data_IF_465591432902
#
_entry.id   IF_465591432902
#
_cell.length_a   1.000
_cell.length_b   1.000
_cell.length_c   1.000
_cell.angle_alpha   90.00
_cell.angle_beta   90.00
_cell.angle_gamma   90.00
#
_symmetry.space_group_name_H-M   'P 1'
#
loop_
_entity.id
_entity.type
_entity.pdbx_description
1 polymer ?
#
# COMPACT_ATOMS: atom_id res chain seq x y z
N UNK A 1 -11.47 -13.55 -1.04
CA UNK A 1 -9.89 -13.09 -1.29
C UNK A 1 -9.97 -12.53 -2.31
N UNK A 2 -10.18 -12.82 -3.57
CA UNK A 2 -9.75 -12.76 -4.96
C UNK A 2 -10.49 -11.47 -5.65
N UNK A 3 -11.47 -11.02 -5.12
CA UNK A 3 -12.21 -10.18 -5.48
C UNK A 3 -11.44 -8.81 -4.97
N UNK A 4 -11.01 -8.38 -4.06
CA UNK A 4 -10.08 -7.35 -3.68
C UNK A 4 -9.00 -7.97 -4.65
N UNK A 5 -7.86 -8.86 -4.87
CA UNK A 5 -6.93 -8.98 -6.21
C UNK A 5 -7.20 -8.28 -7.38
N UNK A 6 -8.47 -8.64 -7.45
CA UNK A 6 -9.13 -8.33 -9.22
C UNK A 6 -9.18 -6.91 -8.98
N UNK A 7 -9.85 -6.26 -8.17
CA UNK A 7 -9.68 -5.09 -8.01
C UNK A 7 -8.98 -3.85 -8.07
N UNK A 8 -7.45 -4.40 -6.61
CA UNK A 8 -6.48 -3.93 -7.14
C UNK A 8 -5.79 -3.62 -8.53
N UNK A 9 -5.83 -4.74 -9.26
CA UNK A 9 -5.26 -4.85 -10.16
C UNK A 9 -5.81 -3.92 -11.09
N UNK A 10 -7.02 -4.02 -11.35
CA UNK A 10 -8.00 -3.04 -12.07
C UNK A 10 -7.98 -0.90 -11.61
N UNK A 11 -7.86 -0.97 -10.56
CA UNK A 11 -7.73 0.09 -9.94
C UNK A 11 -5.94 0.66 -10.73
N UNK A 12 -5.39 0.18 -10.32
CA UNK A 12 -3.82 0.02 -11.05
C UNK A 12 -3.83 0.29 -12.36
N UNK A 13 -4.28 -0.32 -13.04
CA UNK A 13 -4.26 0.14 -14.97
C UNK A 13 -4.81 1.22 -14.59
N UNK A 14 -6.30 1.56 -14.54
CA UNK A 14 -6.76 2.83 -14.11
C UNK A 14 -5.82 4.01 -14.04
N UNK A 15 -4.86 3.71 -12.98
CA UNK A 15 -4.38 4.65 -11.91
C UNK A 15 -3.09 5.14 -13.83
N UNK A 16 -2.45 4.21 -14.01
CA UNK A 16 -1.48 4.40 -15.33
C UNK A 16 -2.00 4.63 -16.21
N UNK A 17 -3.56 4.20 -16.67
CA UNK A 17 -4.12 5.16 -17.98
C UNK A 17 -4.29 6.81 -17.50
N UNK A 18 -4.89 6.72 -16.27
CA UNK A 18 -5.39 8.47 -15.51
C UNK A 18 -4.23 9.10 -15.51
N UNK A 19 -2.60 8.89 -15.26
CA UNK A 19 -1.01 9.69 -14.97
C UNK A 19 -1.34 9.88 -16.82
N UNK A 20 -1.19 9.02 -18.07
CA UNK A 20 -1.05 9.13 -19.21
C UNK A 20 -1.45 10.11 -19.30
N UNK A 21 -2.96 10.05 -19.18
CA UNK A 21 -3.77 11.55 -19.70
C UNK A 21 -3.76 12.54 -19.32
N UNK A 22 -3.07 12.66 -18.04
CA UNK A 22 -2.69 14.26 -17.26
C UNK A 22 -1.56 14.54 -17.97
N UNK A 23 -0.20 13.61 -18.54
CA UNK A 23 0.97 13.95 -19.11
C UNK A 23 0.53 14.38 -20.32
N UNK A 24 0.01 13.64 -21.13
CA UNK A 24 -0.90 13.95 -22.72
C UNK A 24 -1.05 15.77 -22.43
N UNK A 25 -2.47 15.38 -22.08
CA UNK A 25 -2.87 16.92 -21.52
C UNK A 25 -2.18 17.99 -21.38
N UNK A 26 -0.93 18.03 -20.58
CA UNK A 26 0.15 19.02 -20.43
C UNK A 26 0.86 19.09 -21.69
N UNK A 27 1.29 18.08 -21.78
CA UNK A 27 1.98 18.17 -23.24
C UNK A 27 0.89 19.13 -24.35
N UNK A 28 0.06 18.65 -24.57
CA UNK A 28 -0.62 19.13 -25.84
C UNK A 28 -0.95 20.66 -25.23
N UNK A 29 -0.98 20.73 -24.05
CA UNK A 29 -1.31 22.53 -23.91
C UNK A 29 -0.24 22.94 -24.51
N UNK A 30 1.11 22.69 -24.48
CA UNK A 30 1.84 23.58 -25.88
C UNK A 30 1.47 23.40 -27.08
N UNK A 31 0.79 22.91 -27.45
CA UNK A 31 0.43 22.62 -28.97
C UNK A 31 -1.10 23.29 -29.26
N UNK A 32 -1.73 23.93 -27.78
CA UNK A 32 -2.80 24.50 -28.15
C UNK A 32 -2.53 25.98 -29.42
N UNK A 33 -3.46 25.77 -29.96
CA UNK A 33 -3.55 26.72 -31.20
C UNK A 33 -4.71 27.97 -31.15
N UNK A 34 -5.49 27.25 -29.91
CA UNK A 34 -6.80 28.48 -29.31
C UNK A 34 -6.57 28.39 -27.60
N UNK A 35 -7.32 29.71 -27.19
CA UNK A 35 -6.68 29.75 -25.40
C UNK A 35 -8.07 28.76 -24.80
N UNK A 36 -9.40 28.67 -25.60
CA UNK A 36 -10.68 27.76 -25.36
C UNK A 36 -9.87 26.47 -25.45
N UNK A 37 -8.94 25.89 -26.44
CA UNK A 37 -8.60 24.28 -26.33
C UNK A 37 -7.65 24.65 -24.94
N UNK A 38 -7.03 25.73 -25.08
CA UNK A 38 -5.71 25.38 -23.88
C UNK A 38 -6.32 25.26 -22.37
N UNK A 39 -7.28 26.04 -22.18
CA UNK A 39 -8.19 25.72 -21.37
C UNK A 39 -8.64 24.21 -20.54
N UNK A 40 -9.07 23.75 -21.85
CA UNK A 40 -9.70 22.59 -21.76
C UNK A 40 -8.84 21.72 -21.62
N UNK A 41 -7.75 21.72 -22.05
CA UNK A 41 -6.11 20.86 -22.02
C UNK A 41 -5.95 20.81 -20.71
N UNK A 42 -5.78 22.39 -19.60
CA UNK A 42 -5.23 22.47 -18.70
C UNK A 42 -6.11 21.87 -17.60
N UNK A 43 -7.76 21.59 -17.62
CA UNK A 43 -8.82 21.25 -17.00
C UNK A 43 -8.35 20.01 -17.26
N UNK A 44 -8.74 19.40 -18.23
CA UNK A 44 -8.04 17.72 -18.14
C UNK A 44 -6.76 17.57 -17.42
N UNK A 45 -5.97 18.22 -17.35
CA UNK A 45 -4.88 17.73 -16.52
C UNK A 45 -5.46 17.60 -14.79
N UNK A 46 -5.80 18.73 -14.82
CA UNK A 46 -5.84 18.60 -13.30
C UNK A 46 -6.92 17.65 -12.90
N UNK A 47 -8.12 17.61 -13.27
CA UNK A 47 -8.97 16.80 -13.14
C UNK A 47 -8.36 15.04 -13.08
N UNK A 48 -7.75 15.04 -14.33
CA UNK A 48 -6.88 14.00 -14.62
C UNK A 48 -5.59 13.33 -12.69
N UNK A 49 -5.31 14.41 -12.55
CA UNK A 49 -4.30 14.83 -11.05
C UNK A 49 -5.46 14.42 -10.10
N UNK A 50 -6.41 15.16 -9.83
CA UNK A 50 -7.72 14.67 -8.68
C UNK A 50 -8.09 13.58 -8.95
N UNK A 51 -8.32 12.79 -9.87
CA UNK A 51 -8.33 11.39 -10.15
C UNK A 51 -7.56 10.34 -9.96
N UNK A 52 -6.30 10.87 -10.12
CA UNK A 52 -5.44 9.74 -9.65
C UNK A 52 -4.76 9.58 -8.21
N UNK A 53 -5.28 11.11 -7.81
CA UNK A 53 -4.84 11.28 -6.60
C UNK A 53 -5.70 10.72 -5.83
N UNK A 54 -6.83 10.35 -6.04
CA UNK A 54 -8.48 9.63 -5.12
C UNK A 54 -7.93 8.22 -5.32
N UNK A 55 -7.52 7.68 -6.57
CA UNK A 55 -7.01 6.07 -6.81
C UNK A 55 -5.62 5.97 -6.07
N UNK A 56 -5.03 6.16 -5.56
CA UNK A 56 -4.14 5.83 -5.03
C UNK A 56 -4.40 6.18 -3.80
N UNK A 57 -5.08 7.16 -3.30
CA UNK A 57 -5.67 6.60 -1.57
C UNK A 57 -6.72 5.01 -1.37
N UNK A 58 -7.68 5.29 -2.51
CA UNK A 58 -8.19 4.10 -2.51
C UNK A 58 -7.68 2.85 -2.73
N UNK A 59 -6.59 3.06 -3.65
CA UNK A 59 -5.25 1.46 -3.67
C UNK A 59 -4.60 1.52 -1.87
N UNK A 60 -4.11 2.61 -1.67
CA UNK A 60 -3.65 2.62 0.14
C UNK A 60 -4.71 2.06 0.97
N UNK A 61 -5.53 1.96 0.91
CA UNK A 61 -7.35 1.53 1.82
C UNK A 61 -7.18 -0.05 0.98
N UNK A 62 -7.55 -0.31 0.54
CA UNK A 62 -7.48 -1.45 0.24
C UNK A 62 -6.23 -2.43 0.09
N UNK A 63 -5.15 -2.30 0.10
CA UNK A 63 -3.54 -3.03 0.20
C UNK A 63 -3.36 -2.48 2.00
N UNK A 64 -3.91 -1.63 2.73
CA UNK A 64 -3.84 -2.07 4.19
C UNK A 64 -4.00 -3.19 4.58
N UNK A 65 -3.12 -3.82 5.81
CA UNK A 65 -3.44 -4.81 6.59
C UNK A 65 -4.77 -4.56 7.09
N UNK A 66 -5.71 -5.55 6.87
CA UNK A 66 -6.74 -5.16 8.33
C UNK A 66 -6.17 -5.43 9.88
N UNK A 67 -5.93 -4.03 10.32
CA UNK A 67 -5.39 -3.79 11.29
C UNK A 67 -6.25 -4.57 12.79
N UNK A 68 -6.17 -5.70 12.91
CA UNK A 68 -6.96 -6.98 13.86
C UNK A 68 -6.13 -7.01 14.93
N UNK A 69 -6.40 -6.34 16.13
CA UNK A 69 -5.76 -6.52 17.28
C UNK A 69 -4.23 -7.13 17.60
N UNK A 70 -3.59 -6.26 17.99
CA UNK A 70 -2.26 -6.80 18.76
C UNK A 70 -2.85 -6.92 20.21
N UNK A 71 -2.82 -8.75 20.08
CA UNK A 71 -3.07 -9.66 20.98
C UNK A 71 -2.16 -9.01 22.39
N UNK A 72 -2.92 -8.65 23.23
CA UNK A 72 -2.08 -7.89 24.62
C UNK A 72 -2.27 -8.87 24.84
N UNK A 73 -0.67 -9.69 25.45
CA UNK A 73 -0.51 -10.73 25.97
C UNK A 73 -0.08 -10.24 27.50
N UNK A 74 -1.38 -9.67 28.14
CA UNK A 74 -1.69 -8.98 29.49
C UNK A 74 -2.98 -9.61 30.29
N UNK A 75 -2.35 -10.68 30.76
CA UNK A 75 -3.07 -11.87 32.02
C UNK A 75 -3.33 -13.00 31.31
N UNK A 76 -2.18 -13.91 31.50
CA UNK A 76 -3.22 -15.77 31.89
C UNK A 76 -2.31 -15.76 33.03
N UNK A 77 -2.87 -16.05 34.16
CA UNK A 77 -2.32 -16.11 35.01
C UNK A 77 -2.91 -17.79 35.42
N UNK A 78 -2.03 -18.26 36.03
CA UNK A 78 -2.01 -19.81 37.06
C UNK A 78 -2.37 -20.99 36.51
N UNK A 79 -1.71 -22.30 35.11
CA UNK A 79 -1.22 -23.26 34.84
C UNK A 79 -0.32 -23.33 34.14
N UNK A 80 0.55 -24.49 33.76
CA UNK A 80 0.90 -25.40 34.66
C UNK A 80 2.62 -25.34 34.28
N UNK A 81 3.12 -25.84 35.06
CA UNK A 81 4.50 -26.44 34.76
C UNK A 81 4.81 -27.67 33.84
N UNK A 82 5.21 -27.80 32.79
CA UNK A 82 5.74 -28.68 31.78
C UNK A 82 6.92 -28.36 31.12
N UNK A 83 7.52 -29.53 30.41
CA UNK A 83 9.45 -29.02 30.11
C UNK A 83 9.58 -28.90 29.01
N UNK A 84 9.20 -28.47 27.98
CA UNK A 84 9.78 -28.29 26.67
C UNK A 84 10.25 -27.54 25.86
N UNK A 85 11.21 -27.25 26.09
CA UNK A 85 12.39 -25.98 25.67
C UNK A 85 11.78 -25.17 24.50
N UNK A 86 11.78 -23.76 24.74
CA UNK A 86 12.05 -22.88 23.61
C UNK A 86 13.07 -22.99 23.13
N UNK A 87 13.51 -23.17 21.87
CA UNK A 87 15.15 -23.06 21.53
C UNK A 87 15.42 -21.08 21.46
N UNK A 88 15.89 -20.81 22.08
CA UNK A 88 16.37 -19.48 21.83
C UNK A 88 17.95 -19.68 21.12
N UNK A 89 18.02 -18.63 20.19
CA UNK A 89 19.11 -18.16 19.03
C UNK A 89 20.62 -18.47 19.90
N UNK A 90 21.17 -19.00 19.23
CA UNK A 90 22.68 -18.72 20.09
C UNK A 90 23.42 -20.22 20.98
N UNK A 91 23.01 -20.83 20.93
CA UNK A 91 24.27 -22.07 20.92
C UNK A 91 24.19 -22.49 20.03
N UNK A 92 24.88 -22.92 18.54
CA UNK A 92 26.55 -22.81 18.40
C UNK A 92 27.08 -22.00 19.54
N UNK A 93 28.08 -22.87 20.01
CA UNK A 93 29.12 -23.02 21.10
C UNK A 93 28.98 -22.93 22.30
N UNK A 94 28.42 -24.20 22.72
CA UNK A 94 29.48 -24.69 24.00
C UNK A 94 29.56 -24.21 25.26
N UNK A 95 29.13 -25.00 26.15
CA UNK A 95 29.27 -24.92 27.36
C UNK A 95 30.94 -25.31 28.13
N UNK A 96 31.15 -24.66 28.86
CA UNK A 96 32.68 -24.92 29.94
C UNK A 96 32.30 -23.83 30.48
N UNK A 97 32.53 -23.47 32.22
CA UNK A 97 32.56 -24.79 33.22
C UNK A 97 32.50 -24.35 34.55
N UNK A 98 31.99 -25.00 35.55
CA UNK A 98 32.85 -24.66 36.90
C UNK A 98 33.07 -24.00 37.65
N UNK A 99 31.96 -23.18 39.00
CA UNK A 99 33.05 -23.99 40.17
C UNK A 99 31.38 -23.75 41.24
#
# INVERSE_FOLDING_TARGET
>A
MTDHTTLITQLRALLTLTRTEEQIARIRTTQARTDAVRRELQQNAEHAGERAAAITEQLRALSAPATSSRRSWAGSPHWSRAPWSRPSRSTRRCWATCS
#
